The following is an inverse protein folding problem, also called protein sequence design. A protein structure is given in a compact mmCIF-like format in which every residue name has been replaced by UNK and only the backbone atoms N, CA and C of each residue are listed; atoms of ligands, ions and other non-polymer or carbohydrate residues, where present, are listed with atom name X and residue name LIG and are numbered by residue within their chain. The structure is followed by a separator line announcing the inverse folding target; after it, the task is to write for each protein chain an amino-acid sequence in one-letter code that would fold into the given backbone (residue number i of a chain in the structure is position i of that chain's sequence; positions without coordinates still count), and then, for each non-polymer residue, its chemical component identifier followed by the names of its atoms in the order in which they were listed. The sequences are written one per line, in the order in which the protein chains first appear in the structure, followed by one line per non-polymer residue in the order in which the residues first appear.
data_IF_518544194498
#
_entry.id   IF_518544194498
#
_cell.length_a   1.000
_cell.length_b   1.000
_cell.length_c   1.000
_cell.angle_alpha   90.00
_cell.angle_beta   90.00
_cell.angle_gamma   90.00
#
_symmetry.space_group_name_H-M   'P 1'
#
loop_
_entity.id
_entity.type
_entity.pdbx_description
1 polymer ?
#
# COMPACT_ATOMS: atom_id res chain seq x y z
N UNK A 1 1.22 -9.02 -0.07
CA UNK A 1 1.01 -10.33 -0.19
C UNK A 1 2.07 -10.85 0.81
N UNK A 2 3.58 -9.81 1.07
CA UNK A 2 4.50 -10.45 2.07
C UNK A 2 4.63 -9.88 3.27
N UNK A 3 3.73 -8.32 3.40
CA UNK A 3 4.42 -7.54 4.44
C UNK A 3 4.24 -7.89 5.75
N UNK A 4 3.02 -8.60 5.82
CA UNK A 4 3.14 -9.16 7.32
C UNK A 4 3.03 -10.91 7.77
N UNK A 5 3.79 -11.29 6.85
CA UNK A 5 3.72 -12.74 6.35
C UNK A 5 4.99 -12.95 7.48
N UNK A 6 4.65 -14.18 8.62
CA UNK A 6 5.53 -15.11 9.32
C UNK A 6 6.34 -15.89 8.65
N UNK A 7 5.60 -16.16 7.48
CA UNK A 7 6.81 -17.12 6.39
C UNK A 7 6.46 -17.25 4.84
N UNK A 8 7.36 -17.09 4.33
CA UNK A 8 7.13 -16.94 2.95
C UNK A 8 7.18 -18.42 2.09
N UNK A 9 6.27 -19.06 1.20
CA UNK A 9 7.18 -20.10 0.58
C UNK A 9 6.73 -19.62 -1.29
N UNK A 10 7.83 -20.71 -1.43
CA UNK A 10 7.89 -20.34 -2.98
C UNK A 10 7.60 -21.56 -3.59
N UNK A 11 6.53 -22.09 -4.12
CA UNK A 11 6.14 -23.15 -5.11
C UNK A 11 6.86 -23.32 -6.22
N UNK A 12 7.30 -24.63 -6.91
CA UNK A 12 7.55 -24.40 -8.28
C UNK A 12 6.48 -24.94 -9.28
N UNK A 13 6.70 -25.07 -10.19
CA UNK A 13 5.97 -26.19 -11.19
C UNK A 13 5.95 -27.54 -11.12
N UNK A 14 7.37 -27.86 -10.10
CA UNK A 14 7.55 -28.90 -9.95
C UNK A 14 7.47 -29.32 -8.87
N UNK A 15 6.26 -28.57 -8.01
CA UNK A 15 6.15 -28.78 -7.17
C UNK A 15 6.88 -29.13 -5.82
N UNK A 16 8.03 -28.45 -6.18
CA UNK A 16 9.25 -27.95 -5.04
C UNK A 16 9.23 -26.86 -4.08
N UNK A 17 9.03 -27.08 -2.85
CA UNK A 17 8.26 -25.74 -1.93
C UNK A 17 10.09 -25.25 -1.49
N UNK A 18 10.47 -23.90 -1.36
CA UNK A 18 11.31 -23.12 -1.10
C UNK A 18 11.25 -22.07 0.25
N UNK A 19 11.55 -22.16 1.34
CA UNK A 19 11.79 -21.08 1.78
C UNK A 19 11.71 -19.66 1.84
N UNK A 20 11.19 -18.56 1.42
CA UNK A 20 12.07 -17.49 0.77
C UNK A 20 12.24 -16.31 1.89
N UNK A 21 13.69 -16.20 1.82
CA UNK A 21 14.12 -14.83 3.13
C UNK A 21 13.75 -13.07 2.72
N UNK A 22 12.87 -12.56 2.76
CA UNK A 22 12.87 -11.18 2.80
C UNK A 22 13.69 -10.40 2.88
N UNK A 23 14.90 -10.35 1.44
CA UNK A 23 15.30 -9.18 1.63
C UNK A 23 14.94 -7.83 2.19
N UNK A 24 13.87 -6.80 1.50
CA UNK A 24 13.61 -5.90 1.69
C UNK A 24 12.50 -5.22 0.77
N UNK A 25 11.38 -4.71 1.82
CA UNK A 25 10.02 -4.49 0.87
C UNK A 25 10.46 -2.94 0.95
N UNK A 26 9.26 -2.54 -0.18
CA UNK A 26 9.35 -1.00 -0.43
C UNK A 26 7.75 -1.14 -0.33
N UNK A 27 6.60 -0.49 0.60
CA UNK A 27 5.50 -0.51 0.26
C UNK A 27 4.95 0.49 -0.47
N UNK A 28 5.88 1.73 -1.05
CA UNK A 28 5.12 2.72 -1.78
C UNK A 28 5.12 2.47 -2.87
N UNK A 29 6.23 1.43 -3.83
CA UNK A 29 5.68 0.28 -4.64
C UNK A 29 5.28 -0.69 -4.94
N UNK A 30 4.95 -1.55 -4.07
CA UNK A 30 4.37 -2.46 -3.78
C UNK A 30 5.12 -3.77 -4.00
N UNK A 31 6.94 -3.61 -3.94
CA UNK A 31 7.47 -4.14 -4.20
C UNK A 31 8.00 -5.29 -3.04
N UNK A 32 8.76 -6.51 -3.17
CA UNK A 32 8.94 -7.35 -2.45
C UNK A 32 10.12 -7.75 -2.89
N UNK A 33 11.33 -7.84 -2.27
CA UNK A 33 12.56 -8.50 -2.95
C UNK A 33 13.30 -9.82 -2.24
N UNK A 34 12.40 -10.89 -2.57
CA UNK A 34 12.88 -12.20 -1.98
C UNK A 34 13.88 -12.94 -2.32
N UNK A 35 14.50 -13.80 -1.35
CA UNK A 35 15.31 -14.73 -1.35
C UNK A 35 15.41 -16.56 -1.53
N UNK A 36 15.57 -17.34 -2.54
CA UNK A 36 15.59 -18.55 -1.95
C UNK A 36 16.94 -19.54 -2.46
N UNK A 37 16.86 -20.26 -1.85
CA UNK A 37 17.76 -21.40 -1.40
C UNK A 37 17.78 -22.21 -2.86
N UNK A 38 18.00 -22.00 -4.26
CA UNK A 38 17.43 -22.95 -4.79
C UNK A 38 18.87 -22.67 -6.07
N UNK A 39 19.52 -23.27 -7.04
CA UNK A 39 20.90 -22.79 -7.82
C UNK A 39 20.17 -23.35 -9.80
N UNK A 40 19.75 -24.03 -9.76
CA UNK A 40 18.90 -24.49 -10.86
C UNK A 40 17.61 -23.86 -11.54
N UNK A 41 17.91 -22.03 -11.28
CA UNK A 41 16.85 -21.39 -11.46
C UNK A 41 17.00 -20.75 -13.19
N UNK A 42 15.74 -20.90 -14.25
CA UNK A 42 15.99 -20.34 -15.41
C UNK A 42 15.63 -18.65 -15.12
N UNK A 43 16.13 -17.66 -15.03
CA UNK A 43 15.39 -16.30 -15.04
C UNK A 43 14.92 -16.03 -16.45
N UNK A 44 14.01 -15.00 -16.30
CA UNK A 44 13.16 -14.74 -17.21
C UNK A 44 14.05 -13.39 -17.79
N UNK A 45 13.69 -13.18 -19.33
CA UNK A 45 14.31 -12.02 -19.47
C UNK A 45 13.76 -10.89 -19.40
N UNK A 46 14.29 -9.64 -18.58
CA UNK A 46 13.54 -8.13 -18.44
C UNK A 46 13.57 -7.62 -19.58
N UNK A 47 12.47 -6.87 -19.76
CA UNK A 47 11.98 -6.33 -20.83
C UNK A 47 12.21 -4.69 -20.84
N UNK A 48 12.17 -3.73 -21.73
CA UNK A 48 12.45 -1.92 -21.26
C UNK A 48 10.95 -1.61 -21.53
N UNK A 49 10.66 -1.58 -20.18
CA UNK A 49 9.26 -0.63 -19.83
C UNK A 49 8.90 0.87 -20.34
N UNK A 50 9.95 1.42 -20.60
CA UNK A 50 9.60 3.17 -20.96
C UNK A 50 9.41 3.02 -22.66
N UNK A 51 9.66 1.83 -23.58
CA UNK A 51 9.43 1.49 -24.94
C UNK A 51 7.89 0.62 -24.96
N UNK A 52 6.80 0.73 -24.02
CA UNK A 52 5.68 0.07 -23.93
C UNK A 52 4.84 1.11 -24.50
N UNK A 53 3.83 1.03 -25.30
CA UNK A 53 2.84 1.82 -25.98
C UNK A 53 1.79 1.04 -25.86
N UNK A 54 0.64 2.16 -26.23
CA UNK A 54 -1.03 1.78 -26.29
C UNK A 54 -0.71 0.72 -27.24
N UNK A 55 -1.82 -0.57 -27.47
CA UNK A 55 -2.23 -1.31 -27.97
C UNK A 55 -1.08 -2.77 -28.30
N UNK A 56 0.06 -2.31 -27.64
CA UNK A 56 0.71 -3.21 -27.17
C UNK A 56 0.17 -4.76 -27.15
N UNK A 57 0.45 -5.59 -27.42
CA UNK A 57 0.18 -7.25 -27.25
C UNK A 57 0.92 -7.53 -25.47
N UNK A 58 0.10 -7.78 -24.49
CA UNK A 58 0.78 -8.85 -23.02
C UNK A 58 0.08 -9.54 -22.62
N UNK A 59 0.85 -10.01 -21.74
CA UNK A 59 0.68 -11.78 -21.50
C UNK A 59 0.95 -11.95 -19.73
N UNK A 60 -0.53 -11.99 -19.24
CA UNK A 60 -0.25 -11.80 -17.48
C UNK A 60 0.00 -13.41 -17.15
N UNK A 61 0.44 -13.72 -16.41
CA UNK A 61 0.08 -14.96 -15.89
C UNK A 61 0.44 -14.81 -14.35
N UNK A 62 -0.12 -15.72 -13.67
CA UNK A 62 -0.59 -16.41 -12.20
C UNK A 62 -1.12 -17.26 -11.75
N UNK A 63 -1.61 -17.18 -10.82
CA UNK A 63 -2.21 -18.31 -10.27
C UNK A 63 -3.93 -17.97 -9.43
N UNK A 64 -4.75 -16.84 -10.19
CA UNK A 64 -5.84 -17.01 -9.82
C UNK A 64 -6.92 -17.93 -9.59
N UNK A 65 -7.18 -17.51 -7.90
CA UNK A 65 -7.90 -18.10 -7.36
C UNK A 65 -7.79 -20.15 -6.82
N UNK A 66 -6.35 -19.98 -6.64
CA UNK A 66 -5.91 -21.29 -6.77
C UNK A 66 -5.46 -21.77 -7.92
N UNK A 67 -6.25 -21.37 -9.18
CA UNK A 67 -5.79 -21.89 -10.22
C UNK A 67 -4.11 -22.00 -11.13
N UNK A 68 -3.45 -22.79 -10.25
CA UNK A 68 -2.05 -22.64 -10.99
C UNK A 68 -1.49 -22.55 -12.18
N UNK A 69 -0.54 -21.31 -12.15
CA UNK A 69 0.05 -21.26 -14.04
C UNK A 69 -1.25 -20.70 -14.88
N UNK A 70 -2.33 -20.11 -14.79
CA UNK A 70 -3.64 -19.11 -15.55
C UNK A 70 -2.20 -18.25 -16.38
N UNK A 71 -2.76 -18.79 -17.63
CA UNK A 71 -2.45 -17.14 -18.95
C UNK A 71 -3.47 -16.24 -19.45
N UNK A 72 -3.31 -15.11 -19.25
CA UNK A 72 -4.34 -14.37 -20.25
C UNK A 72 -3.45 -13.52 -20.97
N UNK A 73 -4.23 -12.69 -21.95
CA UNK A 73 -3.78 -12.40 -23.17
C UNK A 73 -5.02 -11.09 -23.08
N UNK A 74 -4.34 -9.88 -23.55
CA UNK A 74 -4.60 -8.62 -23.51
C UNK A 74 -3.77 -7.42 -24.00
N UNK A 75 -3.99 -6.07 -23.85
CA UNK A 75 -2.97 -4.99 -24.99
C UNK A 75 -2.85 -4.29 -23.89
N UNK A 76 -2.03 -3.01 -23.82
CA UNK A 76 -1.53 -2.43 -23.19
C UNK A 76 -2.93 -1.36 -23.25
N UNK A 77 -3.63 -0.71 -22.15
CA UNK A 77 -4.65 -0.08 -22.19
C UNK A 77 -4.65 1.62 -22.26
N UNK A 78 -3.26 1.74 -21.18
CA UNK A 78 -2.32 3.14 -20.84
C UNK A 78 -1.48 2.98 -20.29
N UNK A 79 -0.11 4.14 -20.39
CA UNK A 79 0.90 4.31 -19.80
C UNK A 79 0.76 5.46 -18.80
N UNK A 80 1.77 5.00 -17.73
CA UNK A 80 2.19 6.59 -16.40
C UNK A 80 0.90 6.45 -15.83
N UNK A 81 0.03 5.52 -15.47
CA UNK A 81 -1.50 5.76 -14.76
C UNK A 81 -1.13 6.24 -13.39
N UNK A 82 -1.67 6.50 -12.72
CA UNK A 82 -1.50 7.07 -10.90
C UNK A 82 -2.63 6.37 -10.49
N UNK A 83 -2.88 5.90 -9.26
CA UNK A 83 -3.94 4.74 -8.68
C UNK A 83 -3.55 5.40 -7.64
N UNK A 84 -5.34 6.35 -7.03
CA UNK A 84 -5.40 6.85 -5.73
C UNK A 84 -5.84 5.45 -5.18
N UNK A 85 -5.46 4.67 -4.44
CA UNK A 85 -5.22 4.12 -3.16
C UNK A 85 -6.14 4.70 -1.82
N UNK A 86 -5.71 5.91 -2.05
CA UNK A 86 -6.30 6.28 -0.68
C UNK A 86 -5.28 5.91 0.90
N UNK A 87 -4.21 4.77 0.11
CA UNK A 87 -3.30 4.52 1.54
C UNK A 87 -1.97 5.25 1.38
N UNK A 88 -1.63 6.14 0.21
CA UNK A 88 -0.08 6.31 -0.34
C UNK A 88 0.17 5.17 -1.48
N UNK A 89 0.09 3.96 -1.11
CA UNK A 89 0.76 2.61 -2.31
C UNK A 89 0.23 3.47 -3.10
N UNK A 90 1.40 3.13 -4.23
CA UNK A 90 1.17 3.18 -5.70
C UNK A 90 1.28 4.32 -6.40
N UNK A 91 1.15 5.56 -4.91
CA UNK A 91 1.05 6.97 -5.59
C UNK A 91 2.72 7.40 -6.61
N UNK A 92 3.83 6.38 -6.06
CA UNK A 92 4.75 7.17 -6.89
C UNK A 92 5.23 5.94 -8.03
N UNK A 93 3.96 5.13 -8.49
CA UNK A 93 4.18 4.13 -9.66
C UNK A 93 3.45 4.54 -10.65
N UNK A 94 3.99 4.67 -11.76
CA UNK A 94 3.14 4.91 -13.05
C UNK A 94 2.90 3.67 -13.79
N UNK A 95 1.79 3.53 -13.05
CA UNK A 95 1.44 2.13 -13.84
C UNK A 95 1.11 1.87 -15.06
N UNK A 96 1.15 0.35 -15.82
CA UNK A 96 0.93 0.29 -17.10
C UNK A 96 -0.64 -0.44 -16.78
N UNK A 97 -1.16 -0.10 -17.53
CA UNK A 97 -2.71 -0.26 -17.60
C UNK A 97 -2.96 -1.38 -18.66
N UNK A 98 -3.76 -2.57 -18.26
CA UNK A 98 -4.17 -3.85 -19.52
C UNK A 98 -5.36 -4.01 -18.94
N UNK A 99 -5.82 -4.56 -20.23
CA UNK A 99 -7.39 -5.17 -20.37
C UNK A 99 -7.18 -6.92 -20.30
N UNK A 100 -6.22 -7.27 -20.11
CA UNK A 100 -5.43 -8.86 -19.90
C UNK A 100 -6.30 -9.51 -18.71
N UNK A 101 -7.04 -10.49 -18.66
CA UNK A 101 -7.79 -10.25 -17.00
C UNK A 101 -6.86 -11.09 -15.98
N UNK A 102 -6.89 -10.02 -15.00
CA UNK A 102 -5.55 -10.06 -13.74
C UNK A 102 -6.88 -9.98 -12.77
N UNK A 103 -7.02 -11.45 -11.70
CA UNK A 103 -7.47 -11.54 -10.53
C UNK A 103 -6.67 -11.73 -9.20
N UNK A 104 -7.59 -11.47 -8.17
CA UNK A 104 -6.38 -12.34 -6.97
C UNK A 104 -6.01 -13.24 -7.30
N UNK A 105 -4.60 -13.38 -7.24
CA UNK A 105 -3.52 -14.80 -6.97
C UNK A 105 -2.43 -14.27 -8.16
N UNK A 106 -3.07 -13.21 -9.40
CA UNK A 106 -1.63 -12.66 -10.26
C UNK A 106 -1.19 -11.85 -10.10
N UNK A 107 -1.02 -10.82 -8.54
CA UNK A 107 -0.40 -9.95 -7.71
C UNK A 107 0.50 -10.57 -7.40
N UNK A 108 1.56 -9.95 -8.15
CA UNK A 108 3.21 -10.14 -8.17
C UNK A 108 3.61 -11.17 -9.29
N UNK A 109 2.98 -11.77 -10.26
CA UNK A 109 3.19 -12.31 -11.62
C UNK A 109 3.82 -11.82 -12.59
N UNK A 110 4.28 -11.68 -13.49
CA UNK A 110 4.90 -11.18 -14.19
C UNK A 110 3.80 -11.02 -15.31
N UNK A 111 3.79 -9.75 -16.20
CA UNK A 111 3.16 -9.13 -17.44
C UNK A 111 4.14 -9.38 -18.46
N UNK A 112 4.29 -9.67 -19.32
CA UNK A 112 5.62 -9.97 -20.83
C UNK A 112 4.81 -9.49 -21.59
N UNK A 113 5.51 -8.96 -22.53
CA UNK A 113 5.58 -8.41 -23.69
C UNK A 113 5.30 -9.80 -25.05
N UNK A 114 5.09 -9.27 -26.00
CA UNK A 114 4.53 -10.53 -27.22
C UNK A 114 6.61 -11.29 -27.58
N UNK A 115 7.37 -10.76 -27.31
CA UNK A 115 8.97 -11.24 -27.14
C UNK A 115 9.35 -11.96 -26.36
N UNK A 116 8.41 -12.18 -25.30
CA UNK A 116 8.64 -13.33 -24.05
C UNK A 116 9.62 -12.43 -22.41
N UNK A 117 9.43 -10.91 -22.83
CA UNK A 117 10.16 -10.54 -21.79
C UNK A 117 9.07 -9.80 -20.83
N UNK A 118 9.61 -9.59 -19.99
CA UNK A 118 9.08 -9.13 -18.75
C UNK A 118 8.87 -7.52 -18.64
N UNK A 119 7.50 -6.62 -18.73
CA UNK A 119 7.65 -5.80 -18.89
C UNK A 119 6.81 -5.13 -17.64
N UNK A 120 6.47 -5.56 -17.31
CA UNK A 120 5.68 -5.29 -15.77
C UNK A 120 5.34 -6.39 -14.41
N UNK A 121 5.24 -6.00 -13.24
CA UNK A 121 4.55 -6.74 -12.45
C UNK A 121 3.51 -6.50 -11.95
N UNK A 122 2.37 -7.54 -12.16
CA UNK A 122 0.88 -7.76 -11.58
C UNK A 122 0.81 -6.96 -10.41
N UNK A 123 0.20 -5.76 -10.10
CA UNK A 123 -0.46 -4.82 -8.92
C UNK A 123 -1.21 -5.67 -8.61
N UNK A 124 -2.91 -4.26 -9.28
CA UNK A 124 -3.87 -4.51 -8.58
C UNK A 124 -4.58 -4.22 -10.02
N UNK A 125 -6.41 -4.69 -9.50
CA UNK A 125 -7.16 -4.15 -10.26
C UNK A 125 -8.05 -2.97 -9.88
N UNK A 126 -8.50 -2.37 -11.11
CA UNK A 126 -9.70 -1.88 -10.35
C UNK A 126 -10.99 -2.43 -10.37
N UNK A 127 -12.17 -2.94 -9.75
CA UNK A 127 -13.15 -3.43 -9.58
C UNK A 127 -14.46 -3.16 -8.65
N UNK A 128 -15.01 -2.98 -8.90
CA UNK A 128 -16.00 -2.93 -8.14
C UNK A 128 -17.23 -4.02 -7.13
N UNK A 129 -16.74 -5.33 -8.27
CA UNK A 129 -17.54 -7.08 -7.80
C UNK A 129 -16.05 -7.78 -7.09
N UNK A 130 -15.08 -7.29 -7.29
CA UNK A 130 -13.96 -7.83 -6.21
C UNK A 130 -12.70 -8.98 -7.66
N UNK A 131 -14.46 -9.13 -8.88
CA UNK A 131 -12.83 -9.07 -9.67
C UNK A 131 -12.83 -8.51 -10.80
N UNK A 132 -12.16 -9.33 -11.96
CA UNK A 132 -11.82 -8.17 -13.38
C UNK A 132 -13.02 -7.89 -13.91
N UNK A 133 -12.82 -6.74 -14.27
CA UNK A 133 -13.51 -5.61 -14.68
C UNK A 133 -12.65 -4.52 -16.41
N UNK A 134 -11.84 -5.30 -16.89
CA UNK A 134 -10.81 -4.77 -17.85
C UNK A 134 -10.09 -3.49 -17.14
N UNK A 135 -9.57 -3.40 -15.97
CA UNK A 135 -8.90 -2.20 -15.56
C UNK A 135 -7.73 -2.90 -14.54
N UNK A 136 -7.15 -3.54 -14.69
CA UNK A 136 -5.89 -4.23 -14.61
C UNK A 136 -4.52 -3.40 -14.23
N UNK A 137 -3.64 -3.15 -13.42
CA UNK A 137 -2.54 -2.40 -13.11
C UNK A 137 -1.51 -3.19 -12.98
N UNK A 138 0.01 -3.16 -13.47
CA UNK A 138 1.12 -3.11 -13.37
C UNK A 138 2.04 -2.28 -12.89
N UNK A 139 3.11 -2.85 -12.70
CA UNK A 139 4.47 -2.05 -11.74
C UNK A 139 5.19 -2.07 -12.85
N UNK A 140 5.81 -1.00 -13.63
CA UNK A 140 6.64 -1.39 -14.88
C UNK A 140 8.01 -1.58 -14.60
N UNK A 141 8.36 -2.38 -15.41
CA UNK A 141 9.91 -3.05 -14.66
C UNK A 141 10.92 -2.72 -14.81
N UNK A 142 10.88 -1.46 -15.18
CA UNK A 142 12.09 -0.30 -14.88
C UNK A 142 12.52 0.08 -13.43
N UNK A 143 11.07 0.32 -13.07
CA UNK A 143 10.11 1.17 -11.97
C UNK A 143 10.60 -0.07 -10.79
N UNK A 144 10.76 -1.44 -10.98
CA UNK A 144 10.80 -2.65 -10.25
C UNK A 144 12.50 -2.98 -10.28
N UNK A 145 13.13 -2.64 -11.07
CA UNK A 145 14.60 -2.45 -11.27
C UNK A 145 15.51 -1.79 -10.50
N UNK A 146 14.86 -0.50 -10.63
CA UNK A 146 15.25 0.73 -9.67
C UNK A 146 15.06 0.49 -8.24
N UNK A 147 14.02 -0.23 -7.50
CA UNK A 147 13.39 -0.62 -6.28
C UNK A 147 14.51 -1.60 -5.92
N UNK A 148 14.77 -2.99 -6.70
CA UNK A 148 15.11 -4.02 -6.27
C UNK A 148 16.97 -3.59 -5.61
N UNK A 149 17.18 -2.84 -6.85
CA UNK A 149 18.50 -2.49 -6.70
C UNK A 149 18.75 -1.69 -5.69
N UNK A 150 17.98 -0.49 -5.44
CA UNK A 150 18.50 -0.04 -3.95
C UNK A 150 17.81 -0.85 -2.86
N UNK A 151 17.00 -1.56 -2.33
CA UNK A 151 16.45 -3.22 -1.82
C UNK A 151 17.57 -3.58 -1.61
N UNK A 152 19.00 -3.86 -2.89
CA UNK A 152 20.01 -5.33 -2.48
C UNK A 152 20.77 -4.13 -1.88
N UNK A 153 21.20 -2.79 -2.12
CA UNK A 153 22.48 -1.90 -1.80
C UNK A 153 22.40 -1.42 -0.35
N UNK A 154 21.16 -0.98 -0.33
CA UNK A 154 20.84 -0.12 0.66
C UNK A 154 19.98 -0.60 1.80
N UNK A 155 19.15 -2.03 1.53
CA UNK A 155 18.13 -2.70 2.46
C UNK A 155 16.89 -1.39 2.67
N UNK A 156 16.81 -0.35 2.11
CA UNK A 156 15.71 0.43 1.49
C UNK A 156 15.73 1.08 0.67
N UNK A 157 14.64 1.77 -0.12
CA UNK A 157 14.09 2.97 -1.03
C UNK A 157 14.21 4.16 -0.76
N UNK A 158 14.70 5.24 -1.09
CA UNK A 158 15.26 6.47 -0.93
C UNK A 158 14.30 6.73 -2.02
N UNK A 159 13.64 8.16 -2.13
CA UNK A 159 12.64 8.94 -3.00
C UNK A 159 13.30 10.11 -2.90
N UNK A 160 13.11 10.74 -3.92
CA UNK A 160 13.26 12.26 -4.07
C UNK A 160 12.04 13.06 -3.71
N UNK A 161 12.01 14.30 -2.77
CA UNK A 161 11.31 14.86 -2.70
C UNK A 161 11.30 16.20 -2.63
N UNK A 162 10.18 17.09 -3.36
CA UNK A 162 10.09 18.84 -3.14
C UNK A 162 9.61 19.29 -1.98
N UNK A 163 8.46 18.63 -1.31
CA UNK A 163 7.83 19.32 0.06
C UNK A 163 6.80 20.01 -0.35
N UNK A 164 5.97 19.65 -1.18
CA UNK A 164 4.84 20.42 -2.26
C UNK A 164 3.58 19.83 -2.25
N UNK A 165 2.22 20.64 -1.92
CA UNK A 165 0.76 20.00 -2.46
C UNK A 165 0.54 20.61 -3.22
N UNK A 166 -0.68 19.82 -4.35
CA UNK A 166 -0.98 20.57 -5.55
C UNK A 166 -1.74 19.55 -5.82
N UNK A 167 -2.20 20.19 -7.84
CA UNK A 167 -2.86 19.29 -8.13
C UNK A 167 -2.81 19.86 -9.67
N UNK A 168 -3.62 19.24 -10.47
CA UNK A 168 -4.16 19.19 -11.47
C UNK A 168 -4.43 20.79 -12.26
N UNK A 169 -4.39 20.97 -13.14
CA UNK A 169 -4.39 22.69 -13.91
C UNK A 169 -5.57 21.95 -14.47
N UNK A 170 -7.03 23.19 -14.40
CA UNK A 170 -8.07 22.72 -14.59
C UNK A 170 -8.06 23.55 -15.94
N UNK A 171 -9.02 23.72 -16.90
CA UNK A 171 -9.55 24.75 -18.20
C UNK A 171 -9.20 26.25 -17.42
N UNK A 172 -10.48 26.25 -16.42
CA UNK A 172 -10.56 27.74 -15.86
C UNK A 172 -9.38 27.79 -15.61
N UNK A 173 -8.97 27.02 -14.66
CA UNK A 173 -7.50 27.95 -13.65
C UNK A 173 -6.41 28.00 -14.85
N UNK A 174 -6.16 27.22 -16.14
CA UNK A 174 -5.53 27.72 -16.73
C UNK A 174 -5.51 29.24 -17.85
N UNK A 175 -6.84 29.07 -17.90
CA UNK A 175 -7.54 30.79 -18.25
C UNK A 175 -7.52 31.84 -17.20
N UNK A 176 -7.79 32.03 -16.21
CA UNK A 176 -7.65 32.47 -14.84
C UNK A 176 -5.39 33.12 -14.71
N UNK A 177 -4.90 32.03 -15.35
CA UNK A 177 -3.40 31.99 -15.50
C UNK A 177 -3.02 32.72 -16.31
N UNK A 178 -3.34 32.87 -17.38
CA UNK A 178 -3.37 32.95 -19.05
C UNK A 178 -2.47 32.13 -19.87
N UNK A 179 -2.98 30.58 -19.15
CA UNK A 179 -2.12 29.75 -19.77
C UNK A 179 -2.88 29.36 -21.42
N UNK A 180 -1.97 28.79 -22.30
CA UNK A 180 -2.65 28.10 -23.28
C UNK A 180 -3.09 27.22 -23.95
N UNK A 181 -2.49 26.26 -22.73
CA UNK A 181 -3.21 24.86 -22.26
C UNK A 181 -3.30 24.53 -20.61
N UNK A 182 -4.29 23.99 -20.51
CA UNK A 182 -4.69 23.19 -18.90
C UNK A 182 -3.56 22.04 -18.61
N UNK A 183 -2.60 22.16 -18.63
CA UNK A 183 -1.15 21.43 -18.45
C UNK A 183 -0.31 21.75 -17.47
N UNK A 184 0.52 20.59 -16.49
CA UNK A 184 1.48 21.24 -15.47
C UNK A 184 0.73 20.76 -14.24
N UNK A 185 2.08 20.68 -13.24
CA UNK A 185 1.31 20.63 -11.39
C UNK A 185 1.12 21.94 -11.40
N UNK A 186 -0.38 22.40 -10.66
CA UNK A 186 -0.32 23.35 -10.05
C UNK A 186 0.12 23.35 -8.85
N UNK A 187 1.07 23.96 -8.27
CA UNK A 187 1.00 24.16 -6.58
C UNK A 187 0.90 25.33 -5.57
N UNK A 188 -0.25 24.07 -4.63
CA UNK A 188 -1.05 25.14 -3.83
C UNK A 188 -0.26 25.24 -2.05
N UNK A 189 0.29 24.59 -2.08
CA UNK A 189 1.27 25.04 -0.60
C UNK A 189 2.85 24.55 -1.11
N UNK A 190 3.60 24.59 -0.20
CA UNK A 190 5.06 24.92 0.27
C UNK A 190 5.50 24.51 1.39
N UNK A 191 6.57 23.76 2.09
CA UNK A 191 6.99 22.96 3.47
C UNK A 191 7.67 23.98 3.38
N UNK A 192 7.90 24.87 4.14
CA UNK A 192 8.85 25.71 5.21
C UNK A 192 9.91 25.08 5.43
N UNK A 193 11.19 25.47 4.87
CA UNK A 193 12.35 24.51 4.77
C UNK A 193 12.54 23.32 4.05
N UNK A 194 11.80 23.06 3.08
CA UNK A 194 11.82 22.42 2.22
C UNK A 194 12.56 21.94 1.15
N UNK A 195 12.89 21.37 0.19
CA UNK A 195 13.51 21.48 -1.46
C UNK A 195 12.80 22.56 -1.99
N UNK A 196 11.34 22.84 -2.28
CA UNK A 196 10.96 23.31 -3.47
C UNK A 196 11.12 25.43 -2.58
N UNK A 197 10.74 25.06 -1.33
CA UNK A 197 10.91 26.29 -0.72
C UNK A 197 12.15 27.09 -0.70
N UNK A 198 13.35 26.38 -0.39
CA UNK A 198 14.95 26.74 -0.60
C UNK A 198 15.13 27.31 -2.41
N UNK A 199 14.49 26.84 -3.18
CA UNK A 199 14.37 26.94 -4.54
C UNK A 199 13.71 28.29 -5.04
N UNK A 200 12.89 28.86 -4.48
CA UNK A 200 12.31 30.02 -4.45
C UNK A 200 11.04 29.21 -5.71
N UNK A 201 10.35 27.98 -5.60
CA UNK A 201 9.02 27.45 -5.82
C UNK A 201 8.02 28.01 -4.44
N UNK A 202 6.81 28.72 -5.06
CA UNK A 202 6.17 29.40 -4.56
C UNK A 202 4.57 28.97 -5.08
N UNK A 203 3.36 29.18 -3.83
CA UNK A 203 1.98 28.70 -3.80
C UNK A 203 1.47 29.43 -4.83
N UNK A 204 1.09 28.88 -6.43
CA UNK A 204 0.37 29.48 -7.07
C UNK A 204 1.25 29.28 -8.47
N UNK A 205 2.58 28.62 -8.08
CA UNK A 205 3.44 28.11 -10.05
C UNK A 205 2.36 27.22 -10.08
N UNK A 206 2.72 26.68 -11.41
CA UNK A 206 2.46 25.71 -12.22
C UNK A 206 3.74 25.08 -12.73
N UNK A 207 4.35 24.08 -12.51
CA UNK A 207 5.37 23.39 -13.19
C UNK A 207 5.08 22.75 -13.65
N UNK A 208 5.87 22.77 -14.94
CA UNK A 208 5.67 22.20 -16.69
C UNK A 208 6.72 21.14 -16.78
N UNK A 209 7.75 21.59 -16.36
CA UNK A 209 8.34 20.36 -16.68
C UNK A 209 10.05 20.38 -15.38
N UNK A 210 10.73 19.13 -14.95
CA UNK A 210 11.83 18.63 -14.24
C UNK A 210 12.79 18.47 -15.15
N UNK A 211 13.97 19.29 -15.83
CA UNK A 211 14.77 18.81 -16.94
C UNK A 211 14.57 18.83 -17.99
N UNK A 212 14.89 17.46 -18.91
CA UNK A 212 14.05 17.76 -20.08
C UNK A 212 12.49 16.29 -19.93
N UNK A 213 12.03 16.08 -18.86
CA UNK A 213 10.85 15.09 -18.55
C UNK A 213 9.75 16.29 -18.49
N UNK A 214 8.65 16.51 -19.33
CA UNK A 214 7.27 17.12 -19.61
C UNK A 214 6.46 16.85 -18.09
N UNK A 215 6.14 17.49 -17.47
CA UNK A 215 4.61 17.58 -16.58
C UNK A 215 3.48 18.04 -17.24
N UNK A 216 2.91 17.30 -17.49
CA UNK A 216 1.33 17.21 -18.03
C UNK A 216 0.36 16.86 -16.82
N UNK A 217 0.30 16.18 -15.89
CA UNK A 217 -0.50 16.00 -14.89
C UNK A 217 0.77 16.42 -13.59
N UNK A 218 -0.13 16.29 -12.48
CA UNK A 218 0.75 16.58 -11.21
C UNK A 218 1.05 15.29 -10.24
N UNK A 219 0.50 14.32 -10.68
CA UNK A 219 1.55 12.91 -10.85
C UNK A 219 2.32 12.58 -11.58
N UNK A 220 2.54 13.57 -12.74
CA UNK A 220 3.91 12.84 -13.54
C UNK A 220 5.26 14.11 -13.00
N UNK A 221 4.62 15.16 -12.24
CA UNK A 221 6.08 15.72 -11.29
C UNK A 221 6.26 14.71 -9.91
N UNK A 222 5.29 14.27 -9.50
CA UNK A 222 5.45 13.08 -8.34
C UNK A 222 6.28 12.02 -8.82
N UNK A 223 6.20 11.67 -9.96
CA UNK A 223 6.61 10.33 -10.49
C UNK A 223 8.14 10.87 -10.91
N UNK A 224 8.38 11.72 -11.42
CA UNK A 224 9.83 12.59 -11.91
C UNK A 224 10.51 12.62 -10.49
N UNK A 225 10.41 13.24 -9.49
CA UNK A 225 10.71 13.84 -8.47
C UNK A 225 10.45 12.37 -7.08
N UNK A 226 10.18 10.90 -7.14
CA UNK A 226 9.98 10.09 -6.43
C UNK A 226 11.42 9.31 -6.93
N UNK A 227 11.42 9.43 -8.47
CA UNK A 227 12.86 8.52 -9.28
C UNK A 227 13.75 9.44 -8.79
N UNK A 228 13.94 10.89 -8.75
CA UNK A 228 15.52 11.25 -8.61
C UNK A 228 15.81 11.06 -7.52
N UNK A 229 17.04 10.55 -7.48
CA UNK A 229 17.54 10.58 -5.71
C UNK A 229 17.80 11.87 -5.60
N UNK A 230 18.17 11.78 -4.01
CA UNK A 230 18.41 12.81 -2.94
C UNK A 230 19.52 13.73 -3.48
N UNK A 231 19.29 14.93 -2.46
CA UNK A 231 20.80 15.50 -3.18
C UNK A 231 21.18 15.57 -4.88
N UNK A 232 20.22 15.40 -5.47
CA UNK A 232 20.65 15.47 -7.57
C UNK A 232 19.48 17.01 -7.21
N UNK A 233 20.75 17.55 -8.07
CA UNK A 233 20.55 18.84 -9.00
C UNK A 233 19.72 19.03 -9.98
N UNK A 234 18.18 19.33 -10.16
CA UNK A 234 17.64 19.34 -11.11
C UNK A 234 17.04 20.96 -11.88
N UNK A 235 16.78 21.46 -12.93
CA UNK A 235 16.04 22.45 -13.26
C UNK A 235 14.65 22.44 -13.67
N UNK A 236 13.67 23.13 -12.52
CA UNK A 236 12.21 23.01 -12.96
C UNK A 236 12.21 24.73 -13.32
N UNK A 237 11.27 23.79 -14.96
CA UNK A 237 10.97 24.88 -15.43
C UNK A 237 9.25 25.16 -15.00
N UNK A 238 8.94 26.67 -14.59
CA UNK A 238 7.28 27.00 -13.95
C UNK A 238 6.96 28.11 -14.72
N UNK A 239 5.93 27.92 -14.34
CA UNK A 239 5.10 29.46 -15.25
C UNK A 239 4.31 30.15 -13.48
N UNK A 240 4.89 31.27 -13.73
CA UNK A 240 4.44 32.56 -12.70
C UNK A 240 3.88 33.62 -13.25
N UNK A 241 3.33 33.84 -12.91
CA UNK A 241 2.49 35.59 -13.07
C UNK A 241 2.78 35.82 -14.75
N UNK A 242 2.31 34.61 -15.34
CA UNK A 242 2.09 35.24 -17.39
C UNK A 242 3.49 34.53 -18.25
N UNK A 243 4.60 34.67 -17.04
CA UNK A 243 5.93 34.03 -17.56
C UNK A 243 6.36 32.67 -17.30
N UNK A 244 7.18 32.19 -18.24
CA UNK A 244 7.80 31.19 -17.35
C UNK A 244 9.63 31.32 -16.92
N UNK A 245 9.86 30.71 -15.87
CA UNK A 245 10.89 30.75 -15.02
C UNK A 245 11.39 29.45 -14.88
N UNK A 246 13.05 29.10 -14.75
CA UNK A 246 13.79 28.23 -14.39
C UNK A 246 14.22 28.46 -13.04
N UNK A 247 14.09 27.78 -12.78
CA UNK A 247 14.99 27.34 -10.98
C UNK A 247 15.47 26.00 -10.74
N UNK A 248 16.64 26.17 -10.54
CA UNK A 248 17.81 24.60 -9.88
C UNK A 248 16.79 24.49 -8.56
N UNK A 249 16.69 23.31 -8.60
CA UNK A 249 16.36 23.16 -7.21
C UNK A 249 17.16 21.85 -6.48
N UNK A 250 17.57 21.67 -5.38
CA UNK A 250 18.16 20.43 -4.85
C UNK A 250 17.41 19.36 -4.54
N UNK A 251 16.44 18.03 -4.75
CA UNK A 251 15.53 17.38 -4.43
C UNK A 251 15.83 16.99 -2.86
N UNK A 252 15.17 16.98 -2.45
CA UNK A 252 15.20 16.46 -0.57
C UNK A 252 15.14 15.42 -0.64
N UNK A 253 15.00 14.52 0.06
CA UNK A 253 14.42 12.87 0.43
C UNK A 253 13.15 13.31 0.94
N UNK A 254 12.17 11.98 0.89
CA UNK A 254 10.87 11.65 1.14
C UNK A 254 11.32 11.54 2.81
N UNK A 255 10.68 12.67 3.31
CA UNK A 255 10.47 12.05 4.53
C UNK A 255 10.45 10.25 4.87
N UNK A 256 11.03 9.45 5.42
CA UNK A 256 10.74 8.35 5.98
C UNK A 256 9.61 8.80 7.17
N UNK A 257 8.21 8.65 7.05
CA UNK A 257 7.35 8.58 8.40
C UNK A 257 8.20 7.53 8.99
N UNK A 258 9.22 7.62 9.55
CA UNK A 258 9.58 6.40 11.09
C UNK A 258 8.08 6.49 11.36
N UNK A 259 7.33 5.49 11.09
CA UNK A 259 5.93 5.22 11.74
C UNK A 259 6.14 5.44 13.26
N UNK A 260 5.78 7.06 13.55
CA UNK A 260 5.31 6.82 14.71
C UNK A 260 4.27 6.31 15.00
N UNK A 261 3.38 5.70 14.09
CA UNK A 261 2.39 4.52 13.92
C UNK A 261 3.40 3.46 14.28
N UNK A 262 4.54 3.04 14.08
CA UNK A 262 4.97 1.48 14.44
C UNK A 262 5.45 1.90 16.14
N UNK A 263 6.50 2.89 16.48
CA UNK A 263 6.44 2.98 17.90
C UNK A 263 4.81 3.54 19.00
N UNK A 264 3.66 3.80 18.13
CA UNK A 264 2.78 4.03 18.91
C UNK A 264 1.72 3.32 18.66
N UNK A 265 1.42 2.66 17.56
CA UNK A 265 0.85 1.24 17.37
C UNK A 265 1.33 -0.08 18.54
N UNK A 266 2.70 0.06 18.29
CA UNK A 266 2.90 -0.96 19.79
C UNK A 266 3.00 -0.94 20.78
N UNK A 267 3.67 0.52 21.26
CA UNK A 267 2.77 1.44 22.28
C UNK A 267 1.29 1.39 22.83
N UNK A 268 0.76 1.71 22.14
CA UNK A 268 -1.06 1.37 21.66
C UNK A 268 -1.10 0.15 21.68
N UNK A 269 -0.75 -1.18 21.01
CA UNK A 269 -1.36 -2.32 21.35
C UNK A 269 -0.86 -3.16 22.44
N UNK A 270 0.74 -2.65 22.94
CA UNK A 270 1.05 -3.08 24.85
C UNK A 270 0.05 -2.63 25.40
N UNK A 271 -1.02 -1.49 25.08
CA UNK A 271 -2.06 -1.06 26.26
C UNK A 271 -2.82 -1.42 26.37
N UNK A 272 -3.51 -2.48 25.00
CA UNK A 272 -4.96 -2.73 24.73
C UNK A 272 -4.45 -4.47 24.60
N UNK A 273 -4.72 -5.64 25.75
CA UNK A 273 -4.84 -6.59 25.87
C UNK A 273 -5.93 -7.36 24.32
N UNK A 274 -4.68 -8.41 24.00
CA UNK A 274 -5.30 -9.35 22.57
C UNK A 274 -5.52 -7.86 21.40
N UNK A 275 -5.12 -6.82 21.68
CA UNK A 275 -5.45 -5.68 20.54
C UNK A 275 -6.74 -5.87 20.15
N UNK A 276 -7.48 -5.75 21.45
CA UNK A 276 -8.84 -4.93 21.59
C UNK A 276 -8.96 -3.46 22.30
N UNK A 277 -9.65 -2.69 21.59
CA UNK A 277 -10.20 -1.31 22.48
C UNK A 277 -11.70 -1.41 23.07
N UNK A 278 -11.64 -1.41 23.98
CA UNK A 278 -13.09 -1.88 24.84
C UNK A 278 -14.11 -0.76 25.43
N UNK A 279 -15.11 -0.74 25.59
CA UNK A 279 -16.26 0.19 26.02
C UNK A 279 -17.07 -0.31 26.96
N UNK A 280 -17.32 0.00 27.90
CA UNK A 280 -18.86 -0.44 28.90
C UNK A 280 -19.91 -0.14 28.20
N UNK A 281 -20.71 -0.89 27.78
CA UNK A 281 -21.97 -0.38 27.82
C UNK A 281 -22.64 0.27 28.91
N UNK A 282 -23.44 1.51 28.31
CA UNK A 282 -24.07 2.08 29.24
C UNK A 282 -25.57 1.66 29.81
N UNK A 283 -25.53 2.33 31.14
CA UNK A 283 -27.43 1.14 31.42
C UNK A 283 -28.45 1.36 30.57
N UNK A 284 -28.46 2.21 29.55
CA UNK A 284 -29.37 2.31 28.48
C UNK A 284 -29.53 1.60 27.21
N UNK A 285 -28.06 0.86 27.05
CA UNK A 285 -28.46 -0.19 25.83
C UNK A 285 -28.32 -1.20 26.70
N UNK A 286 -28.33 -1.57 27.53
CA UNK A 286 -28.68 -3.01 28.45
C UNK A 286 -29.95 -3.40 28.17
N UNK A 287 -30.92 -2.68 27.68
CA UNK A 287 -32.25 -2.87 27.67
C UNK A 287 -32.91 -3.70 26.33
N UNK A 288 -32.08 -3.97 24.92
CA UNK A 288 -32.11 -3.79 24.02
C UNK A 288 -32.11 -5.52 23.47
N UNK A 289 -31.04 -5.97 23.72
CA UNK A 289 -30.34 -7.15 23.22
C UNK A 289 -29.33 -8.25 24.11
N UNK A 290 -29.21 -7.90 25.76
CA UNK A 290 -28.22 -8.49 26.13
C UNK A 290 -28.38 -8.65 28.04
N UNK A 291 -29.32 -9.18 28.13
CA UNK A 291 -29.70 -9.44 29.21
C UNK A 291 -28.36 -9.67 30.45
N UNK A 292 -27.35 -9.60 30.18
CA UNK A 292 -26.17 -9.67 31.34
C UNK A 292 -24.59 -9.12 31.16
N UNK A 293 -25.08 -7.63 30.43
CA UNK A 293 -23.63 -6.96 30.47
C UNK A 293 -23.21 -7.22 29.51
N UNK A 294 -21.95 -6.67 29.10
CA UNK A 294 -20.73 -6.91 28.49
C UNK A 294 -19.90 -5.43 27.98
N UNK A 295 -19.02 -5.56 27.13
CA UNK A 295 -18.19 -4.77 26.39
C UNK A 295 -18.05 -4.62 25.46
N UNK A 296 -18.38 -3.63 24.55
CA UNK A 296 -18.33 -3.39 23.28
C UNK A 296 -17.03 -2.85 22.67
N UNK A 297 -16.16 -3.65 21.70
CA UNK A 297 -15.42 -3.97 20.95
C UNK A 297 -15.46 -2.46 20.36
N UNK A 298 -15.12 -1.50 20.30
CA UNK A 298 -14.26 -0.07 19.59
C UNK A 298 -13.47 0.03 17.82
N UNK A 299 -12.78 -0.43 18.75
CA UNK A 299 -11.40 -1.00 17.39
C UNK A 299 -11.00 -2.34 17.54
N UNK A 300 -10.10 -3.09 17.13
CA UNK A 300 -9.28 -4.33 16.69
C UNK A 300 -8.23 -4.08 16.05
N UNK A 301 -7.39 -3.93 16.49
CA UNK A 301 -6.14 -3.49 15.96
C UNK A 301 -5.46 -4.66 14.98
N UNK A 302 -4.47 -4.41 13.81
CA UNK A 302 -4.28 -5.17 12.61
C UNK A 302 -3.25 -5.90 13.79
N UNK A 303 -2.40 -7.33 13.49
CA UNK A 303 -1.91 -8.10 13.67
C UNK A 303 -2.03 -8.41 15.09
N UNK A 304 -2.87 -8.21 15.69
CA UNK A 304 -2.99 -8.72 17.28
C UNK A 304 -3.91 -10.21 17.05
N UNK A 305 -3.85 -10.87 18.15
CA UNK A 305 -4.53 -12.02 18.53
C UNK A 305 -5.91 -12.23 18.29
N UNK A 306 -6.57 -11.12 18.43
CA UNK A 306 -8.02 -11.03 17.94
C UNK A 306 -8.38 -10.53 16.50
N UNK A 307 -7.26 -10.33 15.78
CA UNK A 307 -7.70 -9.82 14.52
C UNK A 307 -8.20 -10.94 13.75
N UNK A 308 -9.82 -10.89 12.50
CA UNK A 308 -9.75 -11.89 11.95
C UNK A 308 -11.04 -12.65 12.52
N UNK A 309 -11.15 -12.51 13.96
CA UNK A 309 -11.89 -13.36 14.96
C UNK A 309 -13.14 -12.50 15.82
N UNK A 310 -12.18 -11.33 15.97
CA UNK A 310 -13.50 -10.29 16.51
C UNK A 310 -13.17 -9.06 15.75
N UNK A 311 -14.32 -8.90 15.69
CA UNK A 311 -14.60 -7.06 14.90
C UNK A 311 -15.35 -6.15 15.65
N UNK A 312 -15.16 -4.97 15.26
CA UNK A 312 -16.13 -4.15 15.66
C UNK A 312 -17.21 -3.73 15.39
N UNK A 313 -17.79 -3.28 17.25
CA UNK A 313 -19.03 -3.68 17.22
C UNK A 313 -19.59 -5.08 17.49
N UNK A 314 -18.74 -6.27 18.07
CA UNK A 314 -18.69 -7.00 18.62
C UNK A 314 -19.21 -6.90 20.08
N UNK A 315 -20.08 -7.48 20.83
CA UNK A 315 -20.16 -7.65 22.41
C UNK A 315 -19.81 -8.76 23.36
N UNK A 316 -18.63 -8.89 23.75
CA UNK A 316 -18.08 -9.92 24.47
C UNK A 316 -18.72 -9.68 25.94
N UNK A 317 -18.95 -10.94 26.71
CA UNK A 317 -19.40 -10.88 27.85
C UNK A 317 -18.61 -11.67 28.75
N UNK A 318 -18.16 -12.82 28.13
CA UNK A 318 -17.34 -13.86 28.97
C UNK A 318 -16.07 -14.21 28.10
N UNK A 319 -15.21 -14.75 28.87
CA UNK A 319 -13.67 -15.93 28.37
C UNK A 319 -14.20 -17.11 28.85
N UNK A 320 -13.66 -18.04 28.40
CA UNK A 320 -13.79 -19.12 28.94
C UNK A 320 -11.99 -19.86 28.71
N UNK A 321 -11.79 -20.86 29.67
CA UNK A 321 -10.49 -21.36 29.69
C UNK A 321 -10.42 -22.37 30.25
N UNK A 322 -10.40 -23.72 29.61
CA UNK A 322 -10.15 -24.58 30.23
C UNK A 322 -12.00 -25.05 30.72
N UNK A 323 -12.00 -25.17 32.22
CA UNK A 323 -13.36 -24.97 32.58
C UNK A 323 -13.34 -24.00 33.58
N UNK A 324 -13.07 -22.87 33.41
CA UNK A 324 -13.21 -21.69 34.23
C UNK A 324 -13.80 -20.42 33.22
N UNK A 325 -14.78 -20.05 33.27
CA UNK A 325 -15.34 -18.86 33.06
C UNK A 325 -15.43 -17.43 33.55
N UNK A 326 -14.63 -16.27 32.72
CA UNK A 326 -14.51 -15.48 33.48
C UNK A 326 -15.81 -14.45 32.89
N UNK A 327 -16.46 -13.90 33.67
CA UNK A 327 -17.55 -12.96 33.69
C UNK A 327 -16.70 -11.52 33.33
N UNK A 328 -16.94 -10.82 31.75
CA UNK A 328 -16.96 -9.41 31.64
C UNK A 328 -17.92 -8.60 31.96
N UNK A 329 -17.62 -7.42 32.71
CA UNK A 329 -18.89 -6.45 32.88
C UNK A 329 -18.12 -5.33 32.75
N UNK A 330 -16.69 -5.08 33.29
CA UNK A 330 -16.03 -3.78 33.20
C UNK A 330 -14.08 -4.40 32.26
N UNK A 331 -13.57 -2.98 32.13
CA UNK A 331 -12.82 -2.99 31.14
C UNK A 331 -11.89 -4.30 31.57
N UNK A 332 -11.79 -3.69 33.42
CA UNK A 332 -10.91 -4.29 34.26
C UNK A 332 -10.88 -6.01 34.28
N UNK A 333 -12.25 -6.51 34.27
CA UNK A 333 -12.36 -7.90 34.24
C UNK A 333 -12.06 -8.22 33.12
N UNK A 334 -11.80 -7.89 32.42
CA UNK A 334 -11.07 -8.21 31.04
C UNK A 334 -9.19 -8.24 30.92
N UNK A 335 -9.12 -7.09 31.46
CA UNK A 335 -7.63 -6.72 31.69
C UNK A 335 -7.32 -8.02 32.94
N UNK A 336 -7.82 -8.06 33.85
CA UNK A 336 -7.32 -9.11 34.91
C UNK A 336 -7.59 -10.32 34.14
N UNK A 337 -8.71 -10.85 33.36
CA UNK A 337 -8.29 -12.44 32.66
C UNK A 337 -7.54 -12.75 31.85
N UNK A 338 -7.13 -11.88 31.24
CA UNK A 338 -6.16 -11.96 29.91
C UNK A 338 -5.12 -12.10 31.19
N UNK A 339 -4.38 -11.11 31.89
CA UNK A 339 -3.23 -11.08 32.86
C UNK A 339 -3.31 -12.46 33.63
N UNK A 340 -4.05 -13.40 33.57
CA UNK A 340 -4.43 -14.24 34.04
C UNK A 340 -3.94 -15.64 33.27
N UNK A 341 -3.74 -15.48 32.33
CA UNK A 341 -2.84 -16.55 30.74
C UNK A 341 -1.55 -16.24 30.87
N UNK A 342 -1.16 -17.61 30.07
CA UNK A 342 0.49 -17.77 29.87
C UNK A 342 -0.26 -17.09 28.37
N UNK A 343 1.38 -17.07 27.62
CA UNK A 343 1.88 -17.29 26.33
C UNK A 343 1.90 -18.39 25.57
N UNK A 344 1.09 -18.87 24.37
CA UNK A 344 0.34 -20.16 24.02
C UNK A 344 -0.93 -20.66 24.68
N UNK A 345 -1.72 -19.76 25.60
CA UNK A 345 -3.00 -20.54 25.88
C UNK A 345 -3.46 -19.91 24.84
N UNK A 346 -4.91 -20.83 24.73
CA UNK A 346 -6.45 -20.64 23.81
C UNK A 346 -7.39 -20.72 24.79
N UNK A 347 -7.50 -19.23 24.65
CA UNK A 347 -9.25 -18.72 25.11
C UNK A 347 -10.33 -18.88 24.16
N UNK A 348 -11.29 -19.06 25.26
CA UNK A 348 -12.61 -18.78 24.11
C UNK A 348 -13.36 -17.69 24.04
N UNK A 349 -13.34 -16.60 23.30
CA UNK A 349 -14.24 -15.50 23.84
C UNK A 349 -15.77 -15.92 23.58
N UNK A 350 -16.67 -15.23 24.35
CA UNK A 350 -18.24 -15.51 23.91
C UNK A 350 -18.65 -14.45 23.93
N UNK A 351 -19.59 -13.62 23.18
CA UNK A 351 -20.18 -12.31 23.69
C UNK A 351 -21.84 -12.54 21.74
N UNK A 352 -21.60 -11.88 21.31
CA UNK A 352 -22.74 -11.56 20.57
C UNK A 352 -22.61 -10.54 19.47
N UNK A 353 -22.63 -10.66 17.74
CA UNK A 353 -22.72 -10.25 16.60
C UNK A 353 -23.76 -10.07 16.58
N UNK A 354 -24.15 -8.52 16.31
CA UNK A 354 -25.72 -8.13 15.54
C UNK A 354 -26.84 -9.38 15.91
N UNK A 355 -26.40 -9.35 17.39
CA UNK A 355 -27.60 -10.19 18.05
C UNK A 355 -27.53 -11.44 17.97
N UNK A 356 -26.54 -12.52 17.30
CA UNK A 356 -26.21 -13.79 17.04
C UNK A 356 -25.05 -13.98 18.23
N UNK A 357 -24.96 -15.23 18.84
CA UNK A 357 -23.67 -15.46 19.71
C UNK A 357 -22.34 -15.97 18.84
N UNK A 358 -21.64 -15.33 19.58
CA UNK A 358 -20.23 -15.81 18.78
C UNK A 358 -19.62 -16.56 19.84
N UNK A 359 -18.59 -17.24 19.22
CA UNK A 359 -17.45 -18.86 20.02
C UNK A 359 -16.39 -18.55 19.47
N UNK A 360 -15.67 -17.54 19.62
CA UNK A 360 -14.31 -17.42 18.96
C UNK A 360 -13.04 -17.70 19.89
N UNK A 361 -12.28 -18.53 19.49
CA UNK A 361 -11.19 -19.06 20.02
C UNK A 361 -9.69 -18.41 19.37
N UNK A 362 -9.45 -17.90 20.51
CA UNK A 362 -8.14 -16.77 20.38
C UNK A 362 -6.59 -17.06 21.00
N UNK A 363 -5.88 -17.02 20.47
CA UNK A 363 -4.80 -17.55 21.26
C UNK A 363 -3.52 -16.28 22.07
N UNK A 364 -3.08 -16.55 23.23
CA UNK A 364 -2.20 -15.53 23.75
C UNK A 364 -1.06 -15.60 23.54
N UNK A 365 -0.54 -14.68 22.63
CA UNK A 365 0.47 -13.78 22.31
C UNK A 365 1.51 -13.59 23.95
#
# INVERSE_FOLDING_TARGET
MVQDAVEVVVKFHDRQEFRAEIIGLDELSDIALLKIKRSDLSPVSVGNSDLVEQGDGVIAIGSPYNYDFSVTFGIISATGRGINSGRGIGDYVPYLQTDAAVNRGNSGGPLFNTNGEVIGINSQIYSRSGGNEGLAFAIPMNVAVEVIDQLKSDGRVSRGYLGVQGGEVSSDLAKALGMKKPVGAHIRSVLDGGAADKSGILPGDVILAIDDDEVVYFKDLQHTIGRTKPNTEVVAQLFREGALLYLDVTVGELPVEETQAETSIKEQESAFPLGLRLEELETGEQKRDISQGGLRVTQVFPNSPAFGQIFRGDVINKIVFKQTTFNLKTVGDFTDAINSFNTGDIILIIGTREGANIFEPVEIE
#
